data_IF_902067245692
#
_entry.id   IF_902067245692
#
_cell.length_a   1.000
_cell.length_b   1.000
_cell.length_c   1.000
_cell.angle_alpha   90.00
_cell.angle_beta   90.00
_cell.angle_gamma   90.00
#
_symmetry.space_group_name_H-M   'P 1'
#
loop_
_entity.id
_entity.type
_entity.pdbx_description
1 polymer ?
#
# COMPACT_ATOMS: atom_id res chain seq x y z
N UNK A 1 -6.42 3.64 10.03
CA UNK A 1 -5.53 2.25 9.05
C UNK A 1 -6.78 1.61 8.66
N UNK A 2 -7.01 1.66 7.30
CA UNK A 2 -8.09 0.93 6.37
C UNK A 2 -8.25 -0.55 6.95
N UNK A 3 -9.17 -1.62 7.36
CA UNK A 3 -9.27 -2.95 7.56
C UNK A 3 -8.96 -4.05 6.36
N UNK A 4 -8.17 -5.09 6.28
CA UNK A 4 -8.11 -5.90 5.03
C UNK A 4 -8.86 -6.16 4.30
N UNK A 5 -10.34 -6.19 5.09
CA UNK A 5 -11.29 -6.21 4.00
C UNK A 5 -11.63 -5.09 3.26
N UNK A 6 -11.71 -3.83 3.92
CA UNK A 6 -11.91 -2.77 2.98
C UNK A 6 -10.33 -2.71 2.03
N UNK A 7 -10.03 -3.22 2.46
CA UNK A 7 -8.13 -2.89 1.23
C UNK A 7 -8.95 -3.83 0.28
N UNK A 8 -9.28 -5.04 0.37
CA UNK A 8 -9.08 -6.30 -0.88
C UNK A 8 -10.70 -5.34 -1.86
N UNK A 9 -11.58 -4.99 -0.71
CA UNK A 9 -12.83 -4.23 -1.59
C UNK A 9 -12.19 -3.15 -2.88
N UNK A 10 -11.61 -2.27 -1.98
CA UNK A 10 -11.30 -1.31 -3.05
C UNK A 10 -10.22 -1.69 -3.85
N UNK A 11 -9.32 -2.95 -3.81
CA UNK A 11 -8.14 -3.77 -4.85
C UNK A 11 -9.10 -3.77 -6.15
N UNK A 12 -10.26 -4.87 -5.53
CA UNK A 12 -11.55 -5.16 -6.24
C UNK A 12 -11.44 -3.92 -7.26
N UNK A 13 -12.41 -3.34 -6.82
CA UNK A 13 -13.10 -1.86 -7.56
C UNK A 13 -11.72 -1.25 -8.44
N UNK A 14 -10.67 -1.11 -8.34
CA UNK A 14 -9.49 -0.57 -8.73
C UNK A 14 -9.23 -1.20 -10.00
N UNK A 15 -9.10 -2.77 -9.77
CA UNK A 15 -8.33 -3.78 -11.03
C UNK A 15 -9.99 -3.67 -11.93
N UNK A 16 -10.99 -3.74 -11.64
CA UNK A 16 -12.21 -3.39 -12.77
C UNK A 16 -12.45 -2.27 -13.14
N UNK A 17 -12.23 -1.10 -12.32
CA UNK A 17 -12.10 0.14 -13.10
C UNK A 17 -11.30 -0.20 -14.28
N UNK A 18 -9.65 -0.62 -13.92
CA UNK A 18 -8.56 -0.45 -15.00
C UNK A 18 -9.04 -1.26 -16.32
N UNK A 19 -9.67 -2.72 -16.00
CA UNK A 19 -9.97 -3.21 -16.96
C UNK A 19 -11.23 -3.96 -17.91
N UNK A 20 -12.29 -2.26 -17.41
CA UNK A 20 -13.58 -2.46 -17.62
C UNK A 20 -13.56 -0.11 -18.12
N UNK A 21 -12.77 -0.74 -19.16
CA UNK A 21 -12.56 1.17 -19.23
C UNK A 21 -14.16 2.20 -19.49
N UNK A 22 -15.21 1.46 -19.75
CA UNK A 22 -16.37 2.11 -19.74
C UNK A 22 -17.26 2.11 -18.51
N UNK A 23 -16.86 1.13 -17.90
CA UNK A 23 -17.94 0.91 -16.46
C UNK A 23 -17.74 2.27 -15.77
N UNK A 24 -18.61 2.46 -15.14
CA UNK A 24 -19.03 2.93 -13.73
C UNK A 24 -18.51 2.18 -12.61
N UNK A 25 -17.51 2.24 -11.63
CA UNK A 25 -17.38 1.25 -10.87
C UNK A 25 -17.76 1.98 -9.67
N UNK A 26 -17.97 1.55 -8.78
CA UNK A 26 -18.79 2.08 -7.59
C UNK A 26 -18.51 1.00 -6.44
N UNK A 27 -17.96 1.12 -5.21
CA UNK A 27 -18.20 0.28 -3.72
C UNK A 27 -19.02 0.78 -3.09
N UNK A 28 -19.32 -0.36 -1.69
CA UNK A 28 -20.23 -0.10 -0.60
C UNK A 28 -21.88 0.20 -1.28
N UNK A 29 -22.10 -0.36 -2.40
CA UNK A 29 -23.46 -0.09 -2.81
C UNK A 29 -24.33 -0.75 -2.11
N UNK A 30 -26.16 -0.22 -2.26
CA UNK A 30 -27.06 -1.12 -1.82
C UNK A 30 -28.10 -0.84 -2.74
N UNK A 31 -28.45 -1.83 -3.13
CA UNK A 31 -29.39 -2.14 -4.64
C UNK A 31 -30.73 -2.93 -3.79
N UNK A 32 -31.96 -2.33 -3.49
CA UNK A 32 -33.12 -3.02 -2.90
C UNK A 32 -32.88 -3.59 -2.25
N UNK A 33 -32.17 -3.07 -0.75
CA UNK A 33 -31.66 -3.31 -0.06
C UNK A 33 -30.57 -4.22 0.51
N UNK A 34 -30.24 -4.79 -0.76
CA UNK A 34 -29.08 -5.54 -0.55
C UNK A 34 -27.44 -4.62 -0.87
N UNK A 35 -26.39 -4.69 -0.33
CA UNK A 35 -25.51 -4.44 -0.03
C UNK A 35 -24.33 -4.63 -0.96
N UNK A 36 -24.11 -4.31 -2.12
CA UNK A 36 -23.00 -4.94 -2.72
C UNK A 36 -21.20 -4.71 -2.31
N UNK A 37 -20.17 -5.68 -1.97
CA UNK A 37 -18.84 -4.51 -1.98
C UNK A 37 -18.35 -3.79 -3.13
N UNK A 38 -18.91 -4.64 -4.25
CA UNK A 38 -18.40 -3.50 -5.33
C UNK A 38 -19.25 -3.67 -6.51
N UNK A 39 -19.75 -2.50 -6.74
CA UNK A 39 -20.73 -3.01 -8.08
C UNK A 39 -20.32 -2.09 -9.70
N UNK A 40 -20.99 -2.57 -10.76
CA UNK A 40 -19.57 -2.24 -11.68
C UNK A 40 -21.48 -2.25 -12.81
N UNK A 41 -21.52 -1.03 -13.24
CA UNK A 41 -22.22 -0.54 -14.41
C UNK A 41 -21.58 -0.16 -16.01
N UNK A 42 -22.09 -1.57 -16.74
CA UNK A 42 -21.59 -1.33 -18.29
C UNK A 42 -22.46 -0.56 -18.86
N UNK A 43 -22.16 0.33 -19.51
CA UNK A 43 -23.22 0.83 -20.99
C UNK A 43 -23.10 -0.15 -21.56
N UNK A 44 -24.31 -0.71 -22.54
CA UNK A 44 -23.97 -1.59 -23.59
C UNK A 44 -25.16 -1.03 -24.64
N UNK A 45 -25.25 0.09 -25.59
CA UNK A 45 -25.59 1.04 -26.57
C UNK A 45 -26.62 1.18 -25.22
N UNK A 46 -28.22 1.29 -24.95
CA UNK A 46 -29.53 1.94 -24.55
C UNK A 46 -29.61 0.97 -22.80
N UNK A 47 -28.59 0.10 -23.24
CA UNK A 47 -29.27 -1.19 -22.02
C UNK A 47 -27.79 -1.10 -20.83
N UNK A 48 -27.80 -0.59 -19.48
CA UNK A 48 -27.37 -0.82 -18.49
C UNK A 48 -27.03 -2.40 -18.17
N UNK A 49 -26.01 -2.88 -18.22
CA UNK A 49 -25.29 -4.08 -17.12
C UNK A 49 -25.13 -4.02 -16.06
N UNK A 50 -25.50 -4.38 -15.06
CA UNK A 50 -25.42 -4.29 -13.03
C UNK A 50 -24.60 -5.76 -13.31
N UNK A 51 -23.33 -5.83 -12.96
CA UNK A 51 -22.57 -6.40 -12.36
C UNK A 51 -22.20 -6.17 -10.56
N UNK A 52 -22.41 -7.36 -9.73
CA UNK A 52 -22.73 -7.32 -8.65
C UNK A 52 -22.05 -7.92 -8.15
N UNK A 53 -20.67 -7.74 -7.21
CA UNK A 53 -19.31 -8.28 -7.04
C UNK A 53 -19.72 -8.71 -5.42
N UNK A 54 -19.42 -9.77 -4.61
CA UNK A 54 -19.19 -9.88 -3.09
C UNK A 54 -17.68 -10.32 -2.85
N UNK A 55 -17.36 -9.33 -2.34
CA UNK A 55 -15.60 -9.84 -1.99
C UNK A 55 -15.38 -10.28 -0.32
N UNK A 56 -14.42 -11.34 -0.42
CA UNK A 56 -14.28 -12.37 1.12
C UNK A 56 -12.50 -12.44 1.30
N UNK A 57 -12.76 -11.74 2.55
CA UNK A 57 -11.03 -12.16 2.66
C UNK A 57 -10.82 -13.32 3.94
N UNK A 58 -10.75 -14.36 3.52
CA UNK A 58 -10.57 -15.41 4.48
C UNK A 58 -9.14 -16.34 4.63
N UNK A 59 -9.37 -17.23 5.46
CA UNK A 59 -7.73 -18.08 5.48
C UNK A 59 -8.17 -19.26 4.68
N UNK A 60 -9.59 -19.52 5.38
CA UNK A 60 -10.08 -20.96 4.51
C UNK A 60 -10.70 -20.65 3.21
N UNK A 61 -11.27 -21.83 2.54
CA UNK A 61 -11.39 -21.82 1.25
C UNK A 61 -13.19 -21.41 1.30
N UNK A 62 -13.59 -21.08 0.21
CA UNK A 62 -15.21 -20.40 0.15
C UNK A 62 -15.79 -21.30 0.45
N UNK A 63 -16.97 -21.47 1.12
CA UNK A 63 -17.75 -22.71 1.39
C UNK A 63 -19.30 -22.53 0.28
N UNK A 64 -19.45 -23.99 -0.15
CA UNK A 64 -21.02 -23.63 -0.47
C UNK A 64 -21.86 -23.09 0.00
N UNK A 65 -21.91 -22.63 1.20
CA UNK A 65 -23.45 -21.95 1.49
C UNK A 65 -23.30 -20.78 1.24
N UNK A 66 -21.66 -19.75 1.49
CA UNK A 66 -21.34 -18.94 0.65
C UNK A 66 -21.50 -18.41 -0.20
N UNK A 67 -21.79 -19.08 -1.36
CA UNK A 67 -22.15 -18.75 -2.93
C UNK A 67 -23.48 -19.22 -2.77
N UNK A 68 -24.17 -19.88 -2.32
CA UNK A 68 -25.68 -19.95 -2.12
C UNK A 68 -26.09 -19.04 -1.56
N UNK A 69 -25.79 -18.37 -0.09
CA UNK A 69 -26.42 -17.45 -0.11
C UNK A 69 -25.69 -16.05 -1.10
N UNK A 70 -24.70 -15.94 -1.79
CA UNK A 70 -24.43 -14.77 -2.40
C UNK A 70 -25.51 -15.01 -3.82
N UNK A 71 -25.79 -16.06 -4.40
CA UNK A 71 -26.89 -16.49 -5.41
C UNK A 71 -28.20 -15.71 -4.98
N UNK A 72 -28.18 -16.12 -3.82
CA UNK A 72 -29.90 -15.38 -3.58
C UNK A 72 -30.07 -13.90 -3.67
N UNK A 73 -28.73 -13.21 -2.71
CA UNK A 73 -28.72 -12.06 -3.00
C UNK A 73 -28.57 -10.99 -4.11
N UNK A 74 -28.02 -12.13 -5.25
CA UNK A 74 -27.43 -11.33 -6.43
C UNK A 74 -29.53 -11.75 -7.12
N UNK A 75 -29.53 -12.65 -6.90
CA UNK A 75 -30.86 -12.70 -7.32
C UNK A 75 -31.95 -11.64 -7.16
N UNK A 76 -32.43 -11.44 -5.52
CA UNK A 76 -33.07 -10.58 -4.81
C UNK A 76 -32.22 -9.20 -5.56
N UNK A 77 -31.38 -8.75 -5.57
CA UNK A 77 -31.00 -7.13 -6.34
C UNK A 77 -31.29 -7.09 -7.89
N UNK A 78 -31.33 -8.29 -8.10
CA UNK A 78 -31.64 -8.16 -9.71
C UNK A 78 -30.19 -7.69 -10.43
N UNK A 79 -29.30 -8.04 -10.44
CA UNK A 79 -27.68 -7.76 -11.08
C UNK A 79 -27.70 -8.89 -12.09
N UNK A 80 -27.13 -8.51 -13.43
CA UNK A 80 -27.72 -9.06 -14.38
C UNK A 80 -26.29 -10.08 -14.43
N UNK A 81 -24.87 -9.75 -13.80
CA UNK A 81 -24.20 -11.12 -13.74
C UNK A 81 -23.92 -10.38 -12.30
N UNK A 82 -23.37 -12.13 -11.65
CA UNK A 82 -22.56 -12.40 -10.07
C UNK A 82 -21.61 -12.55 -10.11
N UNK A 83 -20.55 -11.80 -9.55
CA UNK A 83 -19.17 -12.22 -9.10
C UNK A 83 -18.74 -12.01 -8.05
N UNK A 84 -18.20 -13.23 -7.49
CA UNK A 84 -17.89 -13.82 -6.08
C UNK A 84 -15.97 -13.66 -6.34
N UNK A 85 -15.06 -12.46 -5.46
CA UNK A 85 -14.31 -12.32 -5.37
C UNK A 85 -13.46 -12.96 -4.05
N UNK A 86 -12.14 -13.60 -3.68
CA UNK A 86 -11.70 -13.51 -2.67
C UNK A 86 -10.16 -13.95 -2.51
N UNK A 87 -9.63 -13.65 -1.62
CA UNK A 87 -8.29 -14.26 -0.96
C UNK A 87 -7.77 -15.42 -0.72
N UNK A 88 -9.10 -16.43 -0.82
CA UNK A 88 -8.69 -17.99 0.04
C UNK A 88 -9.29 -19.02 -1.64
N UNK A 89 -8.86 -20.06 -1.71
CA UNK A 89 -9.39 -20.87 -2.63
C UNK A 89 -11.08 -21.46 -2.55
N UNK A 90 -11.60 -21.80 -3.49
CA UNK A 90 -12.52 -21.88 -2.96
C UNK A 90 -13.11 -23.68 -3.03
N UNK A 91 -14.14 -24.55 -2.01
CA UNK A 91 -14.33 -25.68 -2.76
C UNK A 91 -14.57 -26.07 -3.76
N UNK A 92 -14.64 -27.34 -4.23
CA UNK A 92 -15.10 -27.93 -5.39
C UNK A 92 -16.86 -27.83 -5.54
N UNK A 93 -17.19 -28.32 -4.18
CA UNK A 93 -18.62 -27.82 -4.48
C UNK A 93 -19.23 -26.51 -5.02
N UNK A 94 -18.33 -25.52 -3.98
CA UNK A 94 -18.78 -23.96 -3.89
C UNK A 94 -18.46 -23.59 -5.59
N UNK A 95 -17.61 -24.37 -6.05
CA UNK A 95 -17.36 -24.22 -7.87
C UNK A 95 -18.39 -24.94 -8.59
N UNK A 96 -18.63 -26.09 -8.21
CA UNK A 96 -19.71 -26.60 -9.07
C UNK A 96 -21.01 -25.70 -9.02
N UNK A 97 -21.58 -24.91 -7.73
CA UNK A 97 -22.57 -24.53 -7.55
C UNK A 97 -22.55 -23.21 -7.73
N UNK A 98 -21.54 -21.98 -8.36
CA UNK A 98 -20.76 -21.42 -8.82
C UNK A 98 -21.20 -21.25 -10.76
N UNK A 99 -20.75 -22.45 -10.79
CA UNK A 99 -20.88 -22.43 -12.14
C UNK A 99 -22.76 -23.05 -12.78
N UNK A 100 -23.28 -23.81 -11.88
CA UNK A 100 -25.22 -23.55 -11.95
C UNK A 100 -25.22 -22.58 -11.63
N UNK A 101 -24.96 -21.60 -11.65
CA UNK A 101 -25.43 -20.21 -11.51
C UNK A 101 -24.88 -19.13 -11.64
N UNK A 102 -24.36 -19.44 -12.81
CA UNK A 102 -23.68 -18.42 -13.56
C UNK A 102 -22.78 -17.43 -12.88
N UNK A 103 -22.24 -17.91 -11.55
CA UNK A 103 -21.66 -16.86 -10.91
C UNK A 103 -20.26 -16.92 -11.28
N UNK A 104 -19.37 -15.91 -11.26
CA UNK A 104 -17.91 -15.89 -11.77
C UNK A 104 -16.84 -16.10 -10.38
N UNK A 105 -16.22 -16.64 -10.42
CA UNK A 105 -15.13 -16.96 -8.96
C UNK A 105 -13.82 -16.04 -9.35
N UNK A 106 -13.54 -15.36 -8.30
CA UNK A 106 -12.22 -14.89 -8.77
C UNK A 106 -11.61 -14.95 -7.42
N UNK A 107 -10.12 -15.18 -7.77
CA UNK A 107 -8.96 -15.44 -6.48
C UNK A 107 -8.42 -14.18 -6.75
N UNK A 108 -7.99 -13.33 -5.88
CA UNK A 108 -7.00 -12.59 -5.35
C UNK A 108 -5.61 -12.86 -4.86
N UNK A 109 -4.45 -12.57 -5.42
CA UNK A 109 -3.41 -13.04 -5.06
C UNK A 109 -1.95 -11.73 -5.15
N UNK A 110 -1.82 -11.95 -3.40
CA UNK A 110 -0.42 -11.21 -3.81
C UNK A 110 0.56 -11.64 -3.26
N UNK A 111 1.20 -11.63 -4.33
CA UNK A 111 2.93 -12.74 -4.73
C UNK A 111 3.85 -11.76 -3.22
N UNK A 112 3.72 -13.26 -2.27
CA UNK A 112 4.56 -12.82 -1.08
C UNK A 112 5.88 -12.83 -1.23
N UNK A 113 6.27 -13.78 -2.55
CA UNK A 113 7.36 -14.10 -2.38
C UNK A 113 7.81 -13.43 -4.23
N UNK A 114 7.31 -13.44 -5.36
CA UNK A 114 7.74 -12.75 -6.93
C UNK A 114 7.76 -11.19 -6.71
N UNK A 115 8.70 -10.83 -5.78
CA UNK A 115 9.46 -9.50 -6.08
C UNK A 115 10.40 -9.73 -7.62
N UNK A 116 9.68 -8.87 -8.26
CA UNK A 116 10.38 -8.48 -9.47
C UNK A 116 10.77 -7.22 -9.59
N UNK A 117 12.28 -6.66 -9.46
CA UNK A 117 12.60 -5.45 -9.61
C UNK A 117 11.78 -5.02 -10.98
N UNK A 118 11.45 -3.79 -11.23
CA UNK A 118 10.81 -3.49 -12.45
C UNK A 118 11.48 -3.11 -13.40
N UNK A 119 11.85 -2.67 -14.19
CA UNK A 119 12.77 -1.86 -15.19
C UNK A 119 13.46 -0.88 -14.59
N UNK A 120 14.34 -0.90 -13.46
CA UNK A 120 14.89 0.15 -12.33
C UNK A 120 15.03 1.06 -12.65
N UNK A 121 14.36 2.10 -12.25
CA UNK A 121 14.87 3.70 -12.73
C UNK A 121 16.02 3.87 -11.89
N UNK A 122 16.84 3.91 -12.36
CA UNK A 122 18.47 4.40 -11.72
C UNK A 122 18.27 5.70 -11.11
N UNK A 123 18.89 6.55 -10.30
CA UNK A 123 18.82 7.77 -10.07
C UNK A 123 20.40 7.98 -10.40
N UNK A 124 20.90 8.47 -11.70
CA UNK A 124 22.28 9.35 -11.11
C UNK A 124 22.60 10.66 -10.18
N UNK A 125 22.94 10.75 -10.07
CA UNK A 125 23.50 11.95 -9.33
C UNK A 125 23.79 13.04 -10.03
N UNK A 126 24.20 14.31 -10.01
CA UNK A 126 24.32 15.52 -10.87
C UNK A 126 25.85 15.18 -11.22
N UNK A 127 26.43 14.97 -12.37
CA UNK A 127 27.38 15.01 -12.51
C UNK A 127 28.10 12.99 -12.86
N UNK A 128 27.30 13.09 -12.39
CA UNK A 128 27.38 11.00 -12.82
C UNK A 128 27.93 10.68 -14.28
N UNK A 129 29.19 9.60 -14.06
CA UNK A 129 29.51 9.51 -15.50
C UNK A 129 28.46 8.65 -16.31
N UNK A 130 27.86 8.21 -17.49
CA UNK A 130 26.82 7.29 -17.85
C UNK A 130 27.22 6.02 -17.84
N UNK A 131 26.14 5.22 -17.45
CA UNK A 131 26.50 3.80 -16.61
C UNK A 131 26.93 2.81 -18.18
N UNK A 132 28.54 2.43 -17.72
CA UNK A 132 29.40 2.11 -18.63
C UNK A 132 28.79 0.51 -18.17
N UNK A 133 28.63 0.22 -17.47
CA UNK A 133 28.44 -1.70 -16.70
C UNK A 133 26.51 -1.02 -16.36
N UNK A 134 25.85 -2.00 -16.55
CA UNK A 134 24.70 -2.40 -16.21
C UNK A 134 24.69 -2.31 -14.51
N UNK A 135 23.95 -1.96 -14.08
CA UNK A 135 23.44 -1.63 -12.47
C UNK A 135 23.44 -2.95 -12.03
N UNK A 136 24.11 -3.42 -11.13
CA UNK A 136 23.41 -4.89 -10.24
C UNK A 136 22.91 -4.23 -8.92
N UNK A 137 21.49 -4.88 -8.73
CA UNK A 137 20.54 -5.30 -7.78
C UNK A 137 20.65 -6.66 -7.17
N UNK A 138 20.51 -6.35 -6.44
CA UNK A 138 20.45 -8.08 -5.62
C UNK A 138 19.44 -8.17 -4.16
N UNK A 139 18.77 -9.11 -4.59
CA UNK A 139 17.40 -9.22 -3.72
C UNK A 139 18.12 -9.97 -2.43
N UNK A 140 18.13 -10.00 -1.30
CA UNK A 140 18.90 -10.55 -0.26
C UNK A 140 17.76 -11.17 0.59
N UNK A 141 16.67 -11.28 0.05
CA UNK A 141 15.73 -11.69 0.85
C UNK A 141 14.56 -10.72 2.24
N UNK A 142 13.69 -11.85 2.62
CA UNK A 142 13.02 -10.73 3.46
C UNK A 142 14.19 -10.83 5.55
N UNK A 143 13.95 -9.88 5.80
CA UNK A 143 14.64 -9.26 7.45
C UNK A 143 13.33 -8.72 8.19
N UNK A 144 13.79 -8.62 9.55
CA UNK A 144 12.82 -7.70 10.30
C UNK A 144 13.50 -6.50 10.55
N UNK A 145 12.64 -5.75 10.37
CA UNK A 145 13.76 -3.79 9.98
C UNK A 145 12.33 -3.31 11.09
N UNK A 146 13.01 -2.12 11.13
CA UNK A 146 12.41 -0.97 12.13
C UNK A 146 12.12 -0.13 11.25
N UNK A 147 10.70 0.35 11.45
CA UNK A 147 10.28 1.70 10.79
C UNK A 147 9.85 2.58 11.42
N UNK A 148 10.34 3.65 11.77
CA UNK A 148 9.92 5.11 12.51
C UNK A 148 8.45 5.16 11.68
N UNK A 149 7.05 5.28 12.32
CA UNK A 149 5.97 5.56 11.83
C UNK A 149 5.18 6.99 12.43
N UNK A 150 5.97 7.11 13.22
CA UNK A 150 5.35 8.55 13.76
C UNK A 150 6.37 9.17 14.70
N UNK A 151 6.54 10.56 14.31
CA UNK A 151 7.55 11.37 15.10
C UNK A 151 6.60 12.54 15.94
N UNK A 152 6.52 13.02 17.13
CA UNK A 152 5.68 13.85 17.71
C UNK A 152 6.67 15.02 18.15
N UNK A 153 6.52 16.08 18.27
CA UNK A 153 7.37 17.45 18.83
C UNK A 153 6.58 17.63 19.84
N UNK A 154 7.41 18.04 20.97
CA UNK A 154 6.12 18.54 22.50
C UNK A 154 7.25 19.85 22.49
N UNK A 155 6.37 21.01 22.65
CA UNK A 155 7.17 21.87 22.65
C UNK A 155 6.87 22.41 24.18
N UNK A 156 7.79 23.34 24.41
CA UNK A 156 7.96 23.92 25.85
C UNK A 156 6.27 24.39 26.21
N UNK A 157 5.99 24.84 25.81
CA UNK A 157 4.44 25.35 26.39
C UNK A 157 3.34 24.22 26.42
N UNK A 158 3.42 23.05 26.18
CA UNK A 158 2.88 21.88 26.06
C UNK A 158 2.14 21.35 24.51
N UNK A 159 2.04 22.32 24.18
CA UNK A 159 1.57 21.94 22.52
C UNK A 159 2.59 20.59 21.85
N UNK A 160 1.66 20.27 21.13
CA UNK A 160 2.31 19.37 20.31
C UNK A 160 2.08 19.19 18.98
N UNK A 161 3.15 18.57 17.75
CA UNK A 161 2.90 18.56 16.47
C UNK A 161 3.44 17.46 16.25
N UNK A 162 2.83 16.76 15.08
CA UNK A 162 3.12 15.43 14.47
C UNK A 162 3.76 16.19 12.96
N UNK A 163 4.98 14.96 12.45
CA UNK A 163 5.43 15.37 11.47
C UNK A 163 4.33 14.55 10.63
N UNK A 164 4.81 14.55 9.18
CA UNK A 164 4.00 14.04 8.26
C UNK A 164 4.15 12.16 8.75
N UNK A 165 2.76 12.02 7.73
CA UNK A 165 3.02 10.39 7.79
C UNK A 165 3.11 9.37 6.44
N UNK A 166 3.47 10.44 5.65
CA UNK A 166 4.16 9.89 4.17
C UNK A 166 5.55 9.90 4.27
N UNK A 167 6.22 9.01 4.24
CA UNK A 167 7.79 8.58 4.59
C UNK A 167 8.83 9.56 3.68
N UNK A 168 8.38 10.15 2.48
CA UNK A 168 9.17 10.76 2.07
C UNK A 168 9.48 12.41 2.30
N UNK A 169 7.97 12.69 2.79
CA UNK A 169 7.78 14.00 3.92
C UNK A 169 8.74 14.13 4.73
N UNK A 170 8.32 13.38 5.44
CA UNK A 170 8.76 12.93 7.07
C UNK A 170 10.39 12.66 6.75
N UNK A 171 11.26 12.31 5.74
CA UNK A 171 12.37 12.09 5.33
C UNK A 171 12.77 13.35 5.43
N UNK A 172 12.09 14.35 4.60
CA UNK A 172 12.23 15.84 3.94
C UNK A 172 12.52 16.67 5.23
N UNK A 173 11.10 16.77 6.18
CA UNK A 173 11.05 17.58 7.26
C UNK A 173 12.60 17.43 8.10
N UNK A 174 12.54 16.06 8.33
CA UNK A 174 13.76 15.26 9.52
C UNK A 174 15.04 15.85 8.94
N UNK A 175 15.28 15.72 7.61
CA UNK A 175 16.42 16.42 6.82
C UNK A 175 16.71 18.21 6.79
N UNK A 176 15.79 18.42 6.51
CA UNK A 176 15.68 20.08 6.51
C UNK A 176 15.34 20.96 7.56
N UNK A 177 14.69 20.76 8.55
CA UNK A 177 14.52 20.77 9.65
C UNK A 177 15.71 21.16 10.21
N UNK A 178 16.00 22.60 10.61
CA UNK A 178 16.74 22.60 11.42
C UNK A 178 17.11 23.11 12.73
N UNK A 179 17.97 22.98 13.46
CA UNK A 179 18.31 22.70 14.51
C UNK A 179 19.62 24.02 15.25
N UNK A 180 19.63 24.59 16.51
CA UNK A 180 20.79 24.99 16.76
C UNK A 180 21.96 24.80 16.23
N UNK A 181 22.85 25.09 16.48
CA UNK A 181 24.02 24.94 16.07
C UNK A 181 24.29 24.37 14.25
N UNK A 182 23.57 24.21 13.62
CA UNK A 182 22.81 23.71 12.16
C UNK A 182 23.20 22.43 11.74
N UNK A 183 22.86 21.51 12.78
CA UNK A 183 22.78 20.59 12.71
C UNK A 183 21.00 20.19 12.16
N UNK A 184 20.20 19.06 11.56
CA UNK A 184 18.77 18.38 11.22
C UNK A 184 18.02 17.93 12.05
N UNK A 185 16.97 17.91 12.68
CA UNK A 185 16.49 17.60 13.23
C UNK A 185 16.42 15.93 12.99
N UNK A 186 16.76 15.50 12.27
CA UNK A 186 17.33 13.63 12.04
C UNK A 186 18.15 13.20 12.87
N UNK A 187 19.16 13.93 12.64
CA UNK A 187 20.23 13.32 13.99
C UNK A 187 19.82 13.35 15.48
N UNK A 188 18.68 13.92 15.53
CA UNK A 188 18.00 13.36 17.16
C UNK A 188 17.04 12.72 17.13
N UNK A 189 16.63 11.85 16.50
CA UNK A 189 15.54 11.28 16.22
C UNK A 189 16.45 9.67 15.20
N UNK A 190 17.36 9.80 14.43
CA UNK A 190 18.17 8.65 13.95
C UNK A 190 18.45 7.49 15.48
N UNK A 191 19.12 8.37 16.21
CA UNK A 191 19.59 7.40 17.20
C UNK A 191 18.54 6.65 18.33
N UNK A 192 17.39 7.57 18.33
CA UNK A 192 15.93 6.61 18.57
C UNK A 192 15.57 5.50 17.87
N UNK A 193 15.77 6.00 16.72
CA UNK A 193 15.60 4.83 15.84
C UNK A 193 16.15 3.73 15.67
N UNK A 194 17.46 3.41 15.10
CA UNK A 194 18.54 2.84 15.06
C UNK A 194 18.73 1.90 16.67
N UNK A 195 18.18 1.78 17.44
CA UNK A 195 18.74 0.49 18.38
C UNK A 195 17.58 -0.36 18.34
N UNK A 196 18.02 -1.45 18.01
CA UNK A 196 16.98 -2.80 17.70
C UNK A 196 16.21 -2.55 19.59
N UNK A 197 15.10 -3.56 18.83
CA UNK A 197 14.15 -3.90 20.04
C UNK A 197 13.82 -5.40 20.11
N UNK A 198 14.03 -6.35 21.31
CA UNK A 198 13.27 -7.12 21.06
C UNK A 198 11.93 -7.93 21.18
N UNK A 199 11.53 -7.27 21.64
CA UNK A 199 10.30 -7.84 22.16
C UNK A 199 8.98 -6.43 21.84
N UNK A 200 8.26 -6.92 21.17
CA UNK A 200 6.81 -7.06 20.22
C UNK A 200 7.00 -6.19 19.12
N UNK A 201 5.54 -5.65 19.46
CA UNK A 201 5.47 -4.78 17.71
C UNK A 201 5.45 -3.79 17.36
N UNK A 202 5.49 -2.83 18.29
CA UNK A 202 5.65 -1.13 18.21
C UNK A 202 6.53 -1.00 19.86
N UNK A 203 7.34 0.47 19.21
CA UNK A 203 7.76 0.82 20.66
C UNK A 203 7.81 2.68 20.79
N UNK A 204 6.93 2.49 21.88
CA UNK A 204 7.62 4.48 21.58
C UNK A 204 9.18 4.96 22.32
N UNK A 205 9.64 5.56 22.15
CA UNK A 205 10.74 6.20 22.41
C UNK A 205 10.74 7.49 22.74
N UNK A 206 10.87 8.35 23.96
CA UNK A 206 11.10 9.49 24.00
C UNK A 206 12.51 10.41 24.35
N UNK A 207 12.82 11.57 24.07
CA UNK A 207 14.03 12.15 24.70
C UNK A 207 13.58 13.31 24.44
N UNK A 208 14.04 14.04 26.38
CA UNK A 208 14.09 15.21 26.27
C UNK A 208 15.09 16.22 25.63
N UNK A 209 14.52 16.94 24.79
CA UNK A 209 15.47 17.57 23.36
C UNK A 209 16.44 19.28 23.82
N UNK A 210 14.98 20.04 24.16
CA UNK A 210 14.99 21.35 24.78
C UNK A 210 15.91 22.66 23.90
N UNK A 211 16.08 22.44 22.76
CA UNK A 211 16.11 22.94 21.88
C UNK A 211 15.39 23.60 20.81
N UNK A 212 15.56 24.55 20.23
CA UNK A 212 14.70 25.54 19.43
C UNK A 212 14.70 24.68 18.08
N UNK A 213 13.69 24.45 17.21
CA UNK A 213 13.79 24.18 15.79
C UNK A 213 13.02 25.09 15.14
N UNK A 214 13.75 24.77 13.46
CA UNK A 214 13.15 25.69 12.57
C UNK A 214 13.03 24.92 11.20
N UNK A 215 11.15 24.49 11.10
CA UNK A 215 11.09 23.72 10.08
C UNK A 215 11.55 24.67 8.49
N UNK A 216 11.60 23.76 7.18
CA UNK A 216 12.01 24.14 6.29
C UNK A 216 10.38 25.08 5.74
N UNK A 217 9.53 24.69 6.57
CA UNK A 217 8.00 25.73 6.16
C UNK A 217 6.73 25.45 7.41
N UNK A 218 6.11 26.26 7.84
CA UNK A 218 5.15 26.03 8.54
C UNK A 218 3.88 24.96 8.72
N UNK A 219 3.85 24.34 7.58
CA UNK A 219 2.64 23.37 7.11
C UNK A 219 2.03 22.34 8.06
N UNK A 220 2.96 21.49 8.54
CA UNK A 220 3.07 20.32 9.97
C UNK A 220 3.22 20.81 10.96
N UNK A 221 4.20 22.07 11.29
CA UNK A 221 4.67 22.39 12.67
C UNK A 221 5.14 23.54 12.22
N UNK A 222 5.27 24.32 13.84
CA UNK A 222 5.58 25.66 13.71
C UNK A 222 7.56 25.80 13.96
N UNK A 223 7.77 26.75 13.88
CA UNK A 223 9.30 26.76 14.45
C UNK A 223 9.11 27.26 16.12
N UNK A 224 9.98 26.32 17.19
CA UNK A 224 9.73 27.27 18.35
C UNK A 224 10.77 25.72 19.42
N UNK A 225 10.96 26.24 20.24
CA UNK A 225 11.91 25.56 21.33
C UNK A 225 11.20 23.97 21.66
N UNK A 226 11.38 22.85 21.29
CA UNK A 226 10.86 21.32 21.92
C UNK A 226 11.61 21.22 22.32
N UNK A 227 11.04 20.70 23.69
CA UNK A 227 10.76 20.12 25.00
C UNK A 227 11.35 18.85 24.97
N UNK A 228 10.55 17.95 23.62
CA UNK A 228 10.69 16.63 23.65
C UNK A 228 10.40 16.01 22.44
N UNK A 229 11.24 14.87 21.84
CA UNK A 229 11.08 14.17 20.86
C UNK A 229 10.22 12.84 21.44
N UNK A 230 9.15 12.78 20.67
CA UNK A 230 8.28 11.07 20.45
C UNK A 230 8.90 10.68 19.45
N UNK A 231 8.92 9.25 19.04
CA UNK A 231 9.33 8.27 18.00
C UNK A 231 8.37 7.24 18.25
N UNK A 232 8.12 6.88 17.73
CA UNK A 232 7.13 5.83 17.32
C UNK A 232 7.71 4.28 16.55
N UNK A 233 8.07 3.58 16.86
CA UNK A 233 8.90 2.61 15.86
C UNK A 233 8.04 1.16 15.63
N UNK A 234 7.70 0.82 14.46
CA UNK A 234 7.13 -0.61 14.51
C UNK A 234 8.29 -1.83 13.68
N UNK A 235 8.08 -2.68 14.50
CA UNK A 235 8.55 -3.86 13.49
C UNK A 235 8.08 -4.12 12.48
N UNK A 236 8.66 -4.44 11.40
CA UNK A 236 8.25 -4.30 9.81
C UNK A 236 8.50 -5.74 9.12
N UNK A 237 8.24 -6.53 8.80
CA UNK A 237 8.93 -7.74 7.74
C UNK A 237 9.42 -6.54 6.54
N UNK A 238 10.65 -6.76 5.98
CA UNK A 238 11.10 -5.89 4.81
C UNK A 238 11.93 -6.49 4.10
N UNK A 239 11.95 -6.63 2.60
CA UNK A 239 12.97 -7.18 1.86
C UNK A 239 14.15 -6.40 1.33
N UNK A 240 15.09 -6.62 1.76
CA UNK A 240 16.56 -5.91 1.83
C UNK A 240 16.71 -6.16 -0.15
N UNK A 241 17.14 -4.80 -0.41
CA UNK A 241 18.06 -4.61 -1.74
C UNK A 241 19.34 -4.41 -1.37
N UNK A 242 20.55 -5.14 -1.87
CA UNK A 242 21.90 -4.85 -1.85
C UNK A 242 22.13 -4.02 -3.74
N UNK A 243 22.35 -2.75 -3.69
CA UNK A 243 22.85 -1.98 -4.96
C UNK A 243 24.10 -0.95 -5.10
N UNK A 244 24.79 -1.31 -6.02
CA UNK A 244 26.05 -0.79 -6.33
C UNK A 244 25.36 1.33 -7.04
N UNK A 245 23.77 1.16 -7.05
CA UNK A 245 23.38 2.42 -7.54
C UNK A 245 21.82 2.72 -6.77
N UNK A 246 21.81 4.04 -6.99
CA UNK A 246 20.93 4.52 -6.09
C UNK A 246 19.28 3.92 -7.00
N UNK A 247 18.37 3.75 -6.60
CA UNK A 247 17.51 2.62 -6.98
C UNK A 247 16.02 3.75 -6.75
N UNK A 248 15.21 4.06 -6.97
CA UNK A 248 14.31 4.74 -7.04
C UNK A 248 12.99 3.58 -6.73
N UNK A 249 12.92 3.65 -5.14
CA UNK A 249 11.82 2.66 -4.95
C UNK A 249 10.61 2.75 -5.09
N UNK A 250 9.83 3.76 -5.53
CA UNK A 250 8.55 3.84 -5.70
C UNK A 250 8.14 3.34 -7.44
N UNK A 251 9.56 3.05 -7.96
CA UNK A 251 8.57 1.90 -8.91
C UNK A 251 8.50 0.77 -8.30
N UNK A 252 9.25 0.62 -7.47
CA UNK A 252 9.04 -1.11 -6.88
C UNK A 252 7.37 -1.54 -6.14
N UNK A 253 6.48 -1.82 -6.94
CA UNK A 253 4.92 -1.72 -6.33
C UNK A 253 4.73 -3.31 -7.11
N UNK A 254 4.36 -3.82 -5.93
CA UNK A 254 4.13 -5.17 -5.94
C UNK A 254 2.75 -5.49 -6.68
N UNK A 255 2.68 -6.63 -7.38
CA UNK A 255 1.70 -7.27 -8.30
C UNK A 255 0.45 -7.47 -7.57
N UNK A 256 -0.90 -7.64 -8.11
CA UNK A 256 -1.71 -8.06 -7.40
C UNK A 256 -2.51 -8.82 -8.69
N UNK A 257 -2.22 -10.53 -7.95
CA UNK A 257 -3.16 -11.42 -9.28
C UNK A 257 -4.61 -11.05 -9.37
N UNK A 258 -5.15 -11.25 -10.40
CA UNK A 258 -6.34 -11.64 -10.60
C UNK A 258 -6.78 -12.59 -11.12
N UNK A 259 -7.62 -13.61 -10.92
CA UNK A 259 -7.73 -14.96 -11.40
C UNK A 259 -9.22 -15.51 -11.46
N UNK A 260 -9.62 -15.42 -12.50
CA UNK A 260 -10.92 -15.81 -12.84
C UNK A 260 -10.85 -17.88 -12.74
N UNK A 261 -10.87 -17.98 -11.13
CA UNK A 261 -10.84 -19.60 -11.14
C UNK A 261 -11.78 -20.79 -11.67
N UNK A 262 -12.89 -19.82 -12.95
CA UNK A 262 -13.90 -21.18 -13.39
C UNK A 262 -12.91 -21.23 -14.91
N UNK A 263 -12.06 -19.69 -15.39
CA UNK A 263 -11.99 -20.15 -16.96
C UNK A 263 -9.72 -20.37 -16.93
N UNK A 264 -9.47 -19.98 -16.15
CA UNK A 264 -8.14 -20.09 -15.40
C UNK A 264 -7.38 -18.65 -16.01
N UNK A 265 -7.93 -17.89 -16.74
CA UNK A 265 -7.97 -16.11 -16.92
C UNK A 265 -7.39 -15.72 -15.76
N UNK A 266 -5.72 -15.00 -15.98
CA UNK A 266 -5.30 -14.33 -15.12
C UNK A 266 -4.99 -13.30 -15.80
N UNK A 267 -5.11 -12.60 -15.02
CA UNK A 267 -4.29 -10.98 -15.26
C UNK A 267 -3.44 -10.48 -13.80
N UNK A 268 -2.16 -9.51 -14.15
CA UNK A 268 -1.38 -9.10 -12.84
C UNK A 268 -1.10 -7.78 -13.63
N UNK A 269 -1.79 -7.05 -12.26
CA UNK A 269 -1.72 -5.39 -12.47
C UNK A 269 -0.98 -5.04 -11.19
N UNK A 270 -0.14 -4.04 -11.54
CA UNK A 270 0.62 -3.33 -10.68
C UNK A 270 -0.10 -2.26 -10.08
N UNK A 271 0.27 -2.46 -8.35
CA UNK A 271 -0.66 -1.49 -7.79
C UNK A 271 -0.67 0.07 -7.84
N UNK A 272 0.02 0.76 -8.18
CA UNK A 272 0.41 1.74 -8.96
C UNK A 272 -0.65 2.45 -9.96
N UNK A 273 -1.44 1.00 -10.81
CA UNK A 273 -2.12 1.37 -11.35
C UNK A 273 -3.38 1.30 -11.10
N UNK A 274 -3.74 0.80 -9.49
CA UNK A 274 -4.99 0.55 -9.25
C UNK A 274 -5.27 1.97 -8.15
N UNK A 275 -6.10 3.21 -9.26
CA UNK A 275 -6.93 4.13 -8.42
C UNK A 275 -7.37 3.88 -7.19
N UNK A 276 -7.15 3.61 -6.29
CA UNK A 276 -8.24 3.76 -4.98
C UNK A 276 -9.13 4.94 -4.65
N UNK A 277 -9.48 6.19 -5.34
CA UNK A 277 -9.87 7.36 -4.98
C UNK A 277 -11.25 6.93 -5.63
N UNK A 278 -12.47 7.80 -4.11
CA UNK A 278 -13.65 7.49 -3.74
C UNK A 278 -14.39 8.04 -5.62
N UNK A 279 -16.05 8.25 -4.25
CA UNK A 279 -17.25 8.18 -5.44
C UNK A 279 -17.18 9.09 -6.52
N UNK A 280 -16.32 10.64 -6.25
CA UNK A 280 -16.49 11.48 -7.49
C UNK A 280 -15.10 12.38 -7.06
N UNK A 281 -13.79 11.87 -7.82
CA UNK A 281 -12.44 12.65 -7.60
C UNK A 281 -12.28 12.88 -8.84
N UNK A 282 -12.29 13.81 -9.69
CA UNK A 282 -11.30 14.08 -10.69
C UNK A 282 -9.76 13.76 -10.22
N UNK A 283 -9.10 13.37 -10.78
CA UNK A 283 -7.60 13.92 -11.11
C UNK A 283 -7.48 14.32 -10.23
N UNK A 284 -6.53 13.58 -8.76
CA UNK A 284 -5.81 14.09 -7.29
C UNK A 284 -5.22 12.46 -6.84
N UNK A 285 -3.92 12.82 -6.93
CA UNK A 285 -3.55 11.78 -6.35
C UNK A 285 -3.36 10.96 -5.29
N UNK A 286 -3.82 9.38 -5.18
CA UNK A 286 -4.13 8.74 -4.50
C UNK A 286 -3.01 7.65 -3.84
N UNK A 287 -2.46 7.80 -2.87
CA UNK A 287 -1.53 7.83 -1.98
C UNK A 287 -1.54 6.11 -1.69
N UNK A 288 -1.27 5.15 -1.76
CA UNK A 288 -1.32 4.16 -0.94
C UNK A 288 0.41 3.01 -1.43
N UNK A 289 1.22 3.24 -0.29
CA UNK A 289 2.62 2.27 -0.36
C UNK A 289 2.24 1.31 1.06
N UNK A 290 1.28 0.46 0.58
CA UNK A 290 1.06 -0.26 1.66
C UNK A 290 1.47 -1.88 1.36
N UNK A 291 2.84 -1.75 0.96
CA UNK A 291 3.80 -3.21 0.17
C UNK A 291 5.08 -3.31 1.20
N UNK A 292 5.17 -4.65 1.40
CA UNK A 292 6.70 -4.53 2.33
C UNK A 292 7.65 -3.82 1.95
N UNK A 293 7.88 -2.55 2.82
CA UNK A 293 9.10 -1.36 2.41
C UNK A 293 10.57 -2.82 2.36
N UNK A 294 11.51 -1.69 1.22
CA UNK A 294 12.34 -2.31 0.83
C UNK A 294 13.33 -1.38 1.68
N UNK A 295 14.50 -2.49 2.58
CA UNK A 295 15.89 -1.86 2.94
C UNK A 295 16.56 -1.71 2.16
N UNK A 296 17.06 -0.53 2.05
CA UNK A 296 18.66 -0.47 0.95
C UNK A 296 19.79 -0.03 1.63
N UNK A 297 20.73 -1.31 1.74
CA UNK A 297 21.93 -1.88 2.34
C UNK A 297 22.91 -0.92 1.62
N UNK A 298 23.82 -0.07 1.96
CA UNK A 298 24.78 0.81 0.57
C UNK A 298 25.75 0.08 1.14
N UNK A 299 26.88 -0.81 0.31
CA UNK A 299 27.81 -0.59 0.69
C UNK A 299 28.82 -0.09 -0.36
N UNK A 300 29.98 0.91 0.41
CA UNK A 300 31.19 1.73 0.02
C UNK A 300 31.14 1.87 -1.86
N UNK A 301 31.29 2.98 -1.85
CA UNK A 301 31.94 3.50 -3.26
C UNK A 301 33.43 3.69 -2.38
N UNK A 302 34.27 2.78 -3.14
CA UNK A 302 35.48 2.57 -2.54
C UNK A 302 36.59 4.09 -3.50
N UNK A 303 36.54 4.74 -2.52
CA UNK A 303 37.93 5.62 -3.28
C UNK A 303 39.02 5.30 -4.13
N UNK A 304 39.00 5.10 -5.23
CA UNK A 304 39.51 5.18 -5.92
C UNK A 304 39.57 5.48 -7.53
N UNK A 305 39.50 7.12 -7.96
CA UNK A 305 40.46 7.21 -8.64
C UNK A 305 41.03 8.76 -8.64
#
# INVERSE_FOLDING_TARGET
>A
MISDDKFIELITAAINRLTMETAEVQWNVKIERRQFDVLATIQAGFYHVLIGFEVKHKRRSISVEMIDAFVTKAKDAKVHKAVFVSTSDYQEGAIRVAQRHDVDLFKIAFPTNEFRLPPITVLAGDGSPPFVVQPEVRDLGETDAHRVVRVTLEYRDGSKANLPDEPSQMTYYLRKTSMEEGSSLLEAVDPLASQPFTNGTSLVRRVVFGRSVTPPDNYFFRSGVVAAIEVEIKRIRARVLDADVRVELSAVSAQVSYENVLTGRNSKQTFRRCHLAGRHSRSENSIFSTIPFAIITWTRWSETI
#
